data_IF_963099783321
#
_entry.id   IF_963099783321
#
_cell.length_a   1.000
_cell.length_b   1.000
_cell.length_c   1.000
_cell.angle_alpha   90.00
_cell.angle_beta   90.00
_cell.angle_gamma   90.00
#
_symmetry.space_group_name_H-M   'P 1'
#
loop_
_entity.id
_entity.type
_entity.pdbx_description
1 polymer ?
#
# COMPACT_ATOMS: atom_id res chain seq x y z
N UNK A 1 -5.67 -21.40 -3.96
CA UNK A 1 -6.50 -20.96 -3.20
C UNK A 1 -6.88 -19.40 -3.07
N UNK A 2 -8.27 -18.88 -2.54
CA UNK A 2 -8.09 -17.70 -2.16
C UNK A 2 -8.18 -17.44 -0.76
N UNK A 3 -7.13 -16.31 -0.61
CA UNK A 3 -7.46 -15.81 1.10
C UNK A 3 -8.05 -15.60 1.74
N UNK A 4 -8.52 -15.78 3.32
CA UNK A 4 -9.76 -15.38 3.82
C UNK A 4 -9.67 -13.83 3.31
N UNK A 5 -10.74 -12.98 4.43
CA UNK A 5 -11.04 -11.99 4.74
C UNK A 5 -9.97 -11.46 5.91
N UNK A 6 -9.54 -12.22 7.02
CA UNK A 6 -8.56 -11.72 7.97
C UNK A 6 -6.96 -11.75 7.06
N UNK A 7 -7.15 -12.64 6.46
CA UNK A 7 -5.04 -12.92 5.67
C UNK A 7 -5.23 -11.75 4.76
N UNK A 8 -6.24 -11.55 4.34
CA UNK A 8 -6.24 -10.01 3.14
C UNK A 8 -6.01 -8.80 4.05
N UNK A 9 -7.01 -8.50 5.26
CA UNK A 9 -6.91 -7.43 6.55
C UNK A 9 -5.19 -7.43 6.82
N UNK A 10 -4.55 -8.71 7.44
CA UNK A 10 -3.85 -8.81 7.57
C UNK A 10 -2.21 -8.23 7.00
N UNK A 11 -2.42 -8.92 5.28
CA UNK A 11 -1.67 -8.42 4.51
C UNK A 11 -1.59 -6.81 4.31
N UNK A 12 -2.91 -6.12 4.26
CA UNK A 12 -3.33 -4.80 3.66
C UNK A 12 -2.16 -3.94 5.15
N UNK A 13 -2.59 -4.45 6.36
CA UNK A 13 -2.10 -4.02 7.84
C UNK A 13 -0.30 -3.93 7.76
N UNK A 14 0.44 -5.09 7.44
CA UNK A 14 2.02 -5.30 6.77
C UNK A 14 2.50 -3.80 5.95
N UNK A 15 1.50 -3.37 5.21
CA UNK A 15 1.82 -2.66 4.05
C UNK A 15 1.37 -1.02 4.96
N UNK A 16 0.27 -0.84 5.37
CA UNK A 16 -0.31 0.08 6.97
C UNK A 16 0.76 0.26 7.51
N UNK A 17 1.53 -0.50 8.34
CA UNK A 17 2.90 -0.26 9.26
C UNK A 17 3.78 0.15 8.16
N UNK A 18 3.83 0.05 6.95
CA UNK A 18 5.07 0.13 6.41
C UNK A 18 5.19 1.18 5.60
N UNK A 19 3.84 1.99 5.22
CA UNK A 19 3.41 3.62 5.06
C UNK A 19 2.95 4.27 6.45
N UNK A 20 2.35 4.40 7.07
CA UNK A 20 1.89 5.16 8.11
C UNK A 20 2.24 5.05 9.51
N UNK A 21 3.38 3.46 9.75
CA UNK A 21 3.89 3.30 11.01
C UNK A 21 2.44 2.78 12.38
N UNK A 22 1.20 2.61 11.22
CA UNK A 22 -0.10 2.51 11.82
C UNK A 22 -0.43 0.89 11.66
N UNK A 23 -1.11 0.20 12.08
CA UNK A 23 -1.57 -1.15 11.99
C UNK A 23 -3.10 -0.70 10.66
N UNK A 24 -4.01 -0.20 11.45
CA UNK A 24 -5.01 0.86 10.95
C UNK A 24 -4.57 1.69 9.29
N UNK A 25 -3.59 1.93 9.40
CA UNK A 25 -3.04 3.15 8.39
C UNK A 25 -3.91 4.37 9.64
N UNK A 26 -3.85 5.40 8.42
CA UNK A 26 -4.22 6.54 8.62
C UNK A 26 -5.06 7.16 7.45
N UNK A 27 -6.61 7.48 7.45
CA UNK A 27 -7.22 7.66 6.63
C UNK A 27 -7.19 9.28 6.37
N UNK A 28 -6.84 10.03 7.19
CA UNK A 28 -6.58 11.46 7.46
C UNK A 28 -5.45 11.73 6.91
N UNK A 29 -4.42 11.18 6.55
CA UNK A 29 -2.86 11.32 6.56
C UNK A 29 -2.88 12.31 5.44
N UNK A 30 -2.39 13.44 5.31
CA UNK A 30 -2.15 14.62 4.82
C UNK A 30 -0.30 15.51 4.55
N UNK A 31 0.07 14.34 3.65
CA UNK A 31 1.41 14.98 3.54
C UNK A 31 2.14 15.54 2.09
N UNK A 32 3.08 16.55 2.34
CA UNK A 32 3.71 17.45 1.54
C UNK A 32 4.86 17.20 1.85
N UNK A 33 5.83 16.72 0.85
CA UNK A 33 7.13 16.29 1.08
C UNK A 33 8.01 17.22 0.15
N UNK A 34 8.82 17.53 1.36
CA UNK A 34 9.70 18.66 0.26
C UNK A 34 10.72 18.13 -0.79
N UNK A 35 10.60 18.34 -2.33
CA UNK A 35 11.43 17.82 -2.99
C UNK A 35 10.72 16.20 -3.42
N UNK A 36 9.92 16.28 -3.31
CA UNK A 36 8.87 14.88 -3.72
C UNK A 36 7.95 15.52 -4.81
N UNK A 37 8.28 14.91 -5.88
CA UNK A 37 7.73 15.35 -7.70
C UNK A 37 6.53 14.27 -7.51
N UNK A 38 6.09 13.78 -6.44
CA UNK A 38 4.48 13.45 -6.24
C UNK A 38 3.76 14.35 -6.05
N UNK A 39 3.97 15.78 -4.80
CA UNK A 39 2.93 17.11 -4.80
C UNK A 39 2.12 16.24 -3.39
N UNK A 40 0.97 17.08 -3.31
CA UNK A 40 0.06 16.45 -1.86
C UNK A 40 -0.47 14.77 -2.07
N UNK A 41 -0.03 14.26 -1.11
CA UNK A 41 -0.31 12.81 -0.82
C UNK A 41 -1.40 12.69 0.18
N UNK A 42 -2.27 11.87 0.01
CA UNK A 42 -3.55 11.54 0.89
C UNK A 42 -3.39 10.15 1.34
N UNK A 43 -4.55 10.05 2.11
CA UNK A 43 -4.89 8.24 3.03
C UNK A 43 -4.54 6.98 3.28
N UNK A 44 -5.00 6.49 3.42
CA UNK A 44 -4.12 5.67 3.98
C UNK A 44 -2.96 4.66 3.75
N UNK A 45 -2.91 4.66 2.75
CA UNK A 45 -2.01 4.36 1.50
C UNK A 45 -1.41 4.64 0.29
N UNK A 46 -1.55 6.53 1.06
CA UNK A 46 -0.84 7.20 0.25
C UNK A 46 -1.05 7.77 -1.44
N UNK A 47 -1.72 8.34 -1.43
CA UNK A 47 -2.19 8.62 -3.18
C UNK A 47 -1.84 10.18 -3.77
N UNK A 48 -1.68 10.10 -4.66
CA UNK A 48 -0.91 11.72 -4.93
C UNK A 48 -1.85 11.89 -5.88
N UNK A 49 -1.24 13.82 -5.53
CA UNK A 49 -1.86 14.75 -7.02
C UNK A 49 -1.72 14.54 -8.02
N UNK A 50 -0.49 14.39 -8.57
CA UNK A 50 0.54 14.31 -9.63
C UNK A 50 -0.14 13.09 -10.34
N UNK A 51 -0.44 11.79 -9.95
CA UNK A 51 -0.78 10.66 -10.27
C UNK A 51 -1.97 10.96 -10.88
N UNK A 52 -2.91 11.88 -10.56
CA UNK A 52 -3.95 12.27 -10.88
C UNK A 52 -4.92 10.94 -9.51
N UNK A 53 -4.81 10.11 -9.31
CA UNK A 53 -5.73 9.22 -8.50
C UNK A 53 -5.80 10.02 -7.25
N UNK A 54 -5.42 10.65 -6.79
CA UNK A 54 -6.14 12.26 -5.70
C UNK A 54 -7.45 12.95 -6.08
N UNK A 55 -7.42 13.17 -7.38
CA UNK A 55 -8.58 13.60 -8.22
C UNK A 55 -9.62 12.21 -8.33
N UNK A 56 -9.10 11.11 -8.86
CA UNK A 56 -10.48 9.75 -9.14
C UNK A 56 -10.94 9.64 -7.55
N UNK A 57 -9.75 9.69 -6.48
CA UNK A 57 -10.67 8.88 -5.41
C UNK A 57 -11.57 10.22 -4.62
N UNK A 58 -11.31 11.59 -4.77
CA UNK A 58 -12.16 12.43 -4.25
C UNK A 58 -13.49 12.71 -5.00
N UNK A 59 -13.63 12.16 -6.76
CA UNK A 59 -14.43 12.35 -6.78
C UNK A 59 -15.38 11.32 -6.84
N UNK A 60 -14.69 10.40 -6.50
CA UNK A 60 -15.64 8.57 -5.97
C UNK A 60 -16.42 9.06 -4.71
N UNK A 61 -15.62 9.97 -3.68
CA UNK A 61 -16.01 10.31 -2.38
C UNK A 61 -17.14 11.25 -2.85
N UNK A 62 -17.00 12.69 -3.55
CA UNK A 62 -18.18 13.24 -3.36
C UNK A 62 -19.27 12.10 -3.95
N UNK A 63 -19.21 11.36 -5.45
CA UNK A 63 -20.39 10.77 -5.36
C UNK A 63 -20.54 9.83 -5.17
N UNK A 64 -20.39 9.13 -3.97
CA UNK A 64 -21.00 8.60 -2.27
C UNK A 64 -21.90 8.71 -1.97
N UNK A 65 -23.17 8.65 -1.27
CA UNK A 65 -23.95 8.31 -0.41
C UNK A 65 -23.82 9.22 0.56
N UNK A 66 -24.51 10.01 1.45
CA UNK A 66 -23.64 10.34 2.85
C UNK A 66 -22.42 11.02 3.11
N UNK A 67 -21.67 11.03 2.02
CA UNK A 67 -20.45 12.05 2.03
C UNK A 67 -20.61 13.26 2.45
N UNK A 68 -19.91 13.25 4.15
CA UNK A 68 -20.30 14.79 4.76
C UNK A 68 -19.49 15.88 4.49
N UNK A 69 -18.59 15.77 4.15
CA UNK A 69 -17.18 16.56 3.41
C UNK A 69 -17.53 17.01 1.81
N UNK A 70 -18.68 16.15 0.95
CA UNK A 70 -18.61 15.85 -0.23
C UNK A 70 -18.54 17.12 -1.29
N UNK A 71 -19.72 18.07 -0.34
CA UNK A 71 -20.43 19.42 -1.03
C UNK A 71 -18.69 20.73 -0.79
N UNK A 72 -17.86 20.56 0.08
CA UNK A 72 -16.58 21.05 0.29
C UNK A 72 -15.52 21.08 -0.53
N UNK A 73 -15.50 19.04 -0.70
CA UNK A 73 -14.27 18.64 -1.61
C UNK A 73 -14.76 18.66 -3.37
N UNK A 74 -15.93 18.82 -3.86
CA UNK A 74 -16.63 19.13 -5.02
C UNK A 74 -16.11 20.11 -5.77
N UNK A 75 -15.69 21.45 -5.52
CA UNK A 75 -14.95 22.39 -5.55
C UNK A 75 -13.58 22.29 -5.92
N UNK A 76 -13.22 21.28 -5.55
CA UNK A 76 -11.74 21.29 -5.74
C UNK A 76 -11.50 20.11 -6.96
N UNK A 77 -12.48 19.44 -7.74
CA UNK A 77 -12.45 18.53 -8.40
C UNK A 77 -11.72 18.99 -9.92
N UNK A 78 -12.24 20.43 -10.33
CA UNK A 78 -11.55 20.40 -11.64
C UNK A 78 -10.09 20.69 -11.50
N UNK A 79 -10.01 21.56 -10.24
CA UNK A 79 -8.08 21.85 -9.78
C UNK A 79 -7.08 20.33 -10.16
N UNK A 80 -8.06 19.27 -9.19
CA UNK A 80 -7.50 18.10 -9.19
C UNK A 80 -7.12 17.41 -10.05
N UNK A 81 -8.55 17.54 -11.41
CA UNK A 81 -8.28 16.50 -12.39
C UNK A 81 -7.23 17.43 -13.57
N UNK A 82 -7.24 19.12 -13.29
CA UNK A 82 -6.28 19.29 -13.87
C UNK A 82 -4.78 19.24 -13.30
N UNK A 83 -4.53 19.04 -12.22
CA UNK A 83 -3.54 18.49 -11.39
C UNK A 83 -2.79 19.89 -10.81
N UNK A 84 -3.34 20.83 -10.50
CA UNK A 84 -3.12 21.90 -10.01
C UNK A 84 -2.02 21.62 -9.44
N UNK A 85 -0.77 22.32 -8.90
CA UNK A 85 0.25 22.30 -7.91
C UNK A 85 -0.39 23.31 -6.80
N UNK A 86 -1.31 24.39 -7.06
CA UNK A 86 -1.73 25.28 -6.29
C UNK A 86 -2.34 24.59 -4.58
N UNK A 87 -2.57 23.52 -5.44
CA UNK A 87 -3.62 22.55 -4.00
C UNK A 87 -2.09 22.03 -2.86
N UNK A 88 -1.23 21.98 -3.63
CA UNK A 88 -0.21 21.41 -2.89
C UNK A 88 -0.35 21.95 -1.43
N UNK A 89 -0.43 23.27 -1.52
CA UNK A 89 0.04 24.94 -0.36
C UNK A 89 -1.74 25.08 0.24
N UNK A 90 -2.49 24.26 -0.39
CA UNK A 90 -3.95 25.08 -0.19
C UNK A 90 -4.59 24.39 1.31
N UNK A 91 -4.22 25.20 2.49
CA UNK A 91 -4.93 24.65 3.57
C UNK A 91 -5.94 24.78 3.75
N UNK A 92 -6.98 24.99 3.02
CA UNK A 92 -8.63 24.56 3.27
C UNK A 92 -8.49 23.23 2.84
N UNK A 93 -7.86 23.30 1.52
CA UNK A 93 -8.05 21.74 0.89
C UNK A 93 -7.44 21.03 1.75
N UNK A 94 -6.55 21.12 2.49
CA UNK A 94 -5.80 19.93 3.13
C UNK A 94 -6.72 20.15 4.58
N UNK A 95 -7.42 21.18 5.37
CA UNK A 95 -8.08 21.13 6.32
C UNK A 95 -9.55 19.74 5.66
N UNK A 96 -10.37 20.56 4.82
CA UNK A 96 -11.23 19.51 4.42
C UNK A 96 -10.64 17.74 3.93
N UNK A 97 -9.52 17.65 3.55
CA UNK A 97 -9.16 16.14 3.27
C UNK A 97 -9.01 15.78 4.65
N UNK A 98 -8.63 16.18 5.79
CA UNK A 98 -8.03 15.59 7.29
C UNK A 98 -9.08 15.49 7.82
N UNK A 99 -10.24 16.22 7.47
CA UNK A 99 -11.80 15.88 7.93
C UNK A 99 -12.60 14.99 7.31
N UNK A 100 -12.41 14.98 5.90
CA UNK A 100 -12.80 13.71 5.36
C UNK A 100 -12.38 13.10 5.56
N UNK A 101 -11.55 12.26 5.99
CA UNK A 101 -10.46 10.79 6.64
C UNK A 101 -10.77 10.15 7.51
N UNK A 102 -12.22 11.41 8.46
CA UNK A 102 -12.48 10.93 9.81
C UNK A 102 -14.07 10.60 9.20
N UNK A 103 -14.58 10.59 8.14
CA UNK A 103 -15.51 10.13 7.72
C UNK A 103 -15.84 8.70 7.42
N UNK A 104 -16.56 7.84 7.70
CA UNK A 104 -16.72 6.28 7.67
C UNK A 104 -17.04 6.20 5.86
N UNK A 105 -17.36 7.17 5.06
CA UNK A 105 -17.98 6.94 4.31
C UNK A 105 -16.42 6.93 3.30
N UNK A 106 -15.56 8.12 3.64
CA UNK A 106 -14.28 8.44 3.20
C UNK A 106 -13.63 7.19 3.26
N UNK A 107 -13.56 6.67 4.66
CA UNK A 107 -12.78 5.12 4.84
C UNK A 107 -13.34 3.96 3.73
N UNK A 108 -13.92 4.03 3.68
CA UNK A 108 -15.01 3.19 2.31
C UNK A 108 -14.75 2.90 1.25
N UNK A 109 -14.99 4.47 0.73
CA UNK A 109 -14.42 5.14 -0.66
C UNK A 109 -12.74 4.70 -0.54
N UNK A 110 -11.92 4.57 0.41
CA UNK A 110 -10.77 4.65 0.21
C UNK A 110 -10.13 3.20 0.05
N UNK A 111 -10.65 2.50 1.17
CA UNK A 111 -10.53 0.79 1.14
C UNK A 111 -10.93 0.24 -0.02
N UNK A 112 -12.29 0.74 -1.30
CA UNK A 112 -12.14 0.37 -2.01
C UNK A 112 -11.81 0.87 -2.80
N UNK A 113 -10.94 2.10 -2.99
CA UNK A 113 -10.52 2.71 -4.38
C UNK A 113 -8.96 1.74 -4.14
N UNK A 114 -8.23 1.81 -2.95
CA UNK A 114 -7.17 1.09 -3.02
C UNK A 114 -6.60 -0.47 -3.78
N UNK A 115 -7.55 -1.35 -2.77
CA UNK A 115 -8.46 -2.92 -3.12
C UNK A 115 -8.09 -2.56 -4.82
N UNK A 116 -9.25 -1.50 -5.58
CA UNK A 116 -9.52 -1.96 -6.93
C UNK A 116 -7.92 -1.20 -7.99
N UNK A 117 -7.16 -0.33 -7.23
CA UNK A 117 -5.59 -0.36 -7.71
C UNK A 117 -4.80 -1.27 -7.25
N UNK A 118 -4.57 -1.37 -6.38
CA UNK A 118 -3.46 -2.37 -5.93
C UNK A 118 -3.74 -3.87 -5.17
N UNK A 119 -4.56 -4.07 -4.68
CA UNK A 119 -4.96 -5.36 -3.88
C UNK A 119 -5.32 -6.27 -5.34
N UNK A 120 -6.37 -6.06 -5.71
CA UNK A 120 -6.81 -7.03 -6.61
C UNK A 120 -6.00 -7.04 -7.59
N UNK A 121 -5.06 -6.16 -8.62
CA UNK A 121 -3.87 -6.40 -9.28
C UNK A 121 -2.95 -7.36 -8.52
N UNK A 122 -2.63 -7.08 -7.63
CA UNK A 122 -1.18 -8.05 -6.83
C UNK A 122 -1.77 -9.26 -6.68
N UNK A 123 -3.39 -9.29 -5.79
CA UNK A 123 -3.53 -10.78 -5.79
C UNK A 123 -3.62 -11.49 -6.98
N UNK A 124 -4.36 -10.86 -8.27
CA UNK A 124 -4.61 -11.73 -9.26
C UNK A 124 -2.88 -11.98 -9.98
N UNK A 125 -2.03 -11.55 -9.64
CA UNK A 125 -0.38 -11.34 -10.05
C UNK A 125 0.15 -13.05 -9.53
N UNK A 126 0.11 -12.91 -8.15
CA UNK A 126 0.39 -13.42 -7.06
C UNK A 126 0.30 -15.04 -7.33
N UNK A 127 -1.18 -14.92 -7.88
CA UNK A 127 -2.57 -16.47 -7.98
C UNK A 127 -2.08 -16.67 -9.39
N UNK A 128 -1.26 -15.85 -10.50
CA UNK A 128 -0.91 -16.02 -11.53
C UNK A 128 0.32 -16.83 -11.88
N UNK A 129 0.98 -16.29 -10.48
CA UNK A 129 2.55 -16.86 -10.45
C UNK A 129 2.77 -18.36 -9.51
N UNK A 130 1.06 -18.70 -9.05
CA UNK A 130 1.21 -19.84 -7.88
C UNK A 130 1.53 -19.62 -6.74
N UNK A 131 1.56 -18.31 -6.03
CA UNK A 131 2.08 -17.79 -4.69
C UNK A 131 0.58 -17.85 -3.98
N UNK A 132 0.30 -18.69 -3.40
CA UNK A 132 -0.68 -19.02 -3.02
C UNK A 132 -0.81 -18.13 -1.01
N UNK A 133 0.41 -18.47 -0.45
CA UNK A 133 0.75 -17.98 1.05
C UNK A 133 0.24 -16.74 1.13
N UNK A 134 0.34 -16.29 2.29
CA UNK A 134 -0.80 -15.32 2.35
C UNK A 134 0.36 -14.10 2.85
N UNK A 135 1.89 -14.95 3.30
CA UNK A 135 2.86 -14.02 3.13
C UNK A 135 3.49 -13.71 1.75
N UNK A 136 3.06 -14.73 0.74
CA UNK A 136 3.91 -14.02 -0.89
C UNK A 136 3.08 -13.24 -1.21
N UNK A 137 1.30 -13.26 -1.05
CA UNK A 137 0.82 -12.32 -1.49
C UNK A 137 0.99 -11.02 -0.85
N UNK A 138 0.90 -10.74 0.11
CA UNK A 138 1.53 -9.48 1.51
C UNK A 138 2.70 -8.92 0.64
N UNK A 139 3.54 -9.88 0.25
CA UNK A 139 4.73 -9.34 -0.46
C UNK A 139 4.73 -9.02 -2.35
N UNK A 140 4.35 -9.65 -2.78
CA UNK A 140 4.05 -8.65 -4.21
C UNK A 140 2.72 -7.59 -3.74
N UNK A 141 1.86 -7.51 -2.68
CA UNK A 141 0.85 -6.48 -2.91
C UNK A 141 1.94 -5.00 -2.05
N UNK A 142 2.88 -5.40 -0.89
CA UNK A 142 3.74 -4.51 -0.75
C UNK A 142 4.54 -4.12 -1.91
N UNK A 143 4.87 -4.78 -2.51
CA UNK A 143 5.60 -4.53 -3.71
C UNK A 143 4.55 -3.63 -4.84
N UNK A 144 3.59 -3.70 -5.12
CA UNK A 144 2.89 -2.94 -6.43
C UNK A 144 2.85 -1.38 -5.59
N UNK A 145 2.14 -1.76 -4.30
CA UNK A 145 2.45 -0.16 -3.58
C UNK A 145 3.63 0.73 -3.77
N UNK A 146 4.67 0.20 -3.24
CA UNK A 146 5.88 0.60 -3.22
C UNK A 146 6.30 0.76 -4.77
N UNK A 147 5.69 -0.18 -5.46
CA UNK A 147 6.35 -0.08 -6.99
C UNK A 147 7.56 -1.10 -7.63
N UNK A 148 8.02 -0.99 -8.72
CA UNK A 148 9.01 -1.66 -9.19
C UNK A 148 8.73 -3.82 -9.05
N UNK A 149 7.46 -3.70 -8.97
CA UNK A 149 7.41 -5.28 -8.95
C UNK A 149 7.90 -6.09 -10.00
N UNK A 150 7.85 -5.93 -11.08
CA UNK A 150 8.23 -6.52 -12.41
C UNK A 150 9.55 -6.32 -12.85
N UNK A 151 9.90 -4.99 -12.87
CA UNK A 151 11.51 -5.63 -12.37
C UNK A 151 12.32 -6.44 -11.35
N UNK A 152 11.67 -6.09 -10.23
CA UNK A 152 12.11 -7.30 -9.25
C UNK A 152 11.49 -8.73 -9.57
N UNK A 153 10.20 -8.90 -10.09
CA UNK A 153 9.72 -10.32 -10.52
C UNK A 153 11.06 -10.82 -11.30
N UNK A 154 11.11 -10.22 -12.99
CA UNK A 154 12.01 -10.85 -13.54
C UNK A 154 13.22 -11.04 -13.38
N UNK A 155 14.14 -10.06 -13.14
CA UNK A 155 15.46 -10.41 -11.93
C UNK A 155 15.29 -12.28 -10.95
N UNK A 156 14.49 -11.72 -10.24
CA UNK A 156 14.46 -13.06 -9.05
C UNK A 156 13.92 -13.94 -9.45
N UNK A 157 13.32 -14.13 -10.84
CA UNK A 157 12.86 -15.24 -12.11
C UNK A 157 14.55 -15.79 -12.79
N UNK A 158 15.02 -14.78 -13.45
CA UNK A 158 15.92 -14.64 -13.93
C UNK A 158 17.42 -15.44 -13.13
N UNK A 159 17.63 -15.21 -11.76
CA UNK A 159 18.58 -15.56 -10.82
C UNK A 159 18.03 -17.08 -10.11
N UNK A 160 16.88 -17.20 -9.55
CA UNK A 160 16.61 -18.55 -8.69
C UNK A 160 15.66 -19.57 -9.69
N UNK A 161 14.99 -18.83 -10.77
CA UNK A 161 14.02 -19.55 -11.20
C UNK A 161 12.44 -18.72 -11.32
N UNK A 162 11.45 -19.89 -12.02
CA UNK A 162 9.95 -19.40 -11.40
C UNK A 162 9.44 -20.18 -9.77
N UNK A 163 8.05 -19.37 -9.77
CA UNK A 163 8.02 -20.33 -8.78
C UNK A 163 7.39 -21.87 -9.13
N UNK A 164 7.48 -22.17 -10.37
CA UNK A 164 6.85 -23.35 -10.58
C UNK A 164 8.29 -24.02 -10.62
N UNK A 165 9.38 -23.59 -10.43
CA UNK A 165 10.74 -24.54 -11.01
C UNK A 165 11.46 -24.64 -9.42
N UNK A 166 11.33 -23.55 -8.44
CA UNK A 166 11.93 -23.67 -7.36
C UNK A 166 11.19 -23.42 -6.46
N UNK A 167 9.35 -23.79 -6.54
CA UNK A 167 8.81 -23.31 -5.20
C UNK A 167 8.34 -22.29 -4.91
N UNK A 168 6.74 -21.97 -4.84
CA UNK A 168 6.49 -20.70 -4.36
C UNK A 168 7.33 -19.63 -3.18
N UNK A 169 7.69 -20.69 -2.29
CA UNK A 169 8.29 -20.31 -1.08
C UNK A 169 9.55 -20.08 -1.05
N UNK A 170 10.40 -20.70 -1.50
CA UNK A 170 11.84 -20.47 -1.84
C UNK A 170 11.61 -19.05 -2.98
N UNK A 171 10.70 -19.11 -3.67
CA UNK A 171 10.87 -17.43 -5.01
C UNK A 171 10.44 -16.61 -4.15
N UNK A 172 9.37 -16.39 -2.73
CA UNK A 172 9.06 -15.56 -2.32
C UNK A 172 10.85 -14.72 -1.42
N UNK A 173 11.32 -15.84 -0.93
CA UNK A 173 12.10 -15.31 -0.13
C UNK A 173 13.42 -14.82 -0.94
N UNK A 174 13.61 -15.63 -2.23
CA UNK A 174 14.69 -15.07 -3.28
C UNK A 174 14.30 -13.55 -3.53
N UNK A 175 12.77 -13.54 -4.07
CA UNK A 175 12.50 -11.62 -4.39
C UNK A 175 12.65 -11.21 -3.11
N UNK A 176 12.16 -11.21 -1.47
CA UNK A 176 12.44 -11.04 -0.70
C UNK A 176 13.86 -10.08 -0.63
N UNK A 177 15.08 -10.96 -0.96
CA UNK A 177 16.59 -10.76 -0.83
C UNK A 177 17.24 -10.03 -1.84
N UNK A 178 16.09 -10.43 -2.88
CA UNK A 178 16.76 -9.37 -4.69
C UNK A 178 16.28 -7.87 -4.54
N UNK A 179 14.96 -8.13 -3.96
CA UNK A 179 14.93 -6.12 -3.93
C UNK A 179 15.24 -5.87 -2.72
N UNK A 180 15.69 -6.65 -1.19
CA UNK A 180 16.26 -6.10 -0.49
C UNK A 180 18.16 -5.53 -0.66
N UNK A 181 18.29 -6.52 -1.49
CA UNK A 181 19.92 -5.70 -2.53
C UNK A 181 19.62 -4.63 -3.26
N UNK A 182 18.54 -4.78 -3.98
CA UNK A 182 18.49 -3.77 -4.96
C UNK A 182 18.23 -2.09 -4.23
N UNK A 183 17.45 -2.52 -3.56
CA UNK A 183 17.05 -1.06 -2.34
C UNK A 183 18.25 -0.67 -1.85
N UNK A 184 18.67 -1.33 -1.06
CA UNK A 184 19.74 -1.37 -0.49
C UNK A 184 21.80 -0.54 -1.15
N UNK A 185 21.54 -1.09 -2.36
CA UNK A 185 22.38 -0.66 -3.85
C UNK A 185 21.81 0.19 -4.19
N UNK A 186 20.24 1.17 -4.42
CA UNK A 186 20.11 1.68 -5.44
C UNK A 186 20.71 3.29 -5.46
N UNK A 187 20.51 3.64 -6.58
CA UNK A 187 21.82 4.90 -6.88
C UNK A 187 20.45 6.42 -5.94
N UNK A 188 19.20 6.14 -6.19
CA UNK A 188 18.60 6.81 -5.08
C UNK A 188 18.77 6.58 -3.38
N UNK A 189 19.49 7.07 -2.81
CA UNK A 189 19.86 6.83 -1.48
C UNK A 189 18.00 7.02 -0.69
N UNK A 190 17.06 7.61 -0.93
CA UNK A 190 16.27 7.48 -0.06
C UNK A 190 15.04 6.12 0.04
N UNK A 191 15.33 5.26 -1.11
CA UNK A 191 15.40 4.22 -1.08
C UNK A 191 16.02 3.57 -0.15
N UNK A 192 16.85 3.56 0.23
CA UNK A 192 17.87 2.62 1.45
C UNK A 192 17.00 2.52 2.76
N UNK A 193 16.30 3.26 2.98
CA UNK A 193 15.51 3.82 4.18
C UNK A 193 14.27 3.06 4.02
N UNK A 194 14.00 2.00 3.11
CA UNK A 194 12.57 1.26 3.24
C UNK A 194 13.51 -0.12 2.93
N UNK A 195 14.53 -0.30 3.28
CA UNK A 195 15.23 -1.69 3.20
C UNK A 195 14.35 -2.82 4.14
N UNK A 196 14.31 -2.31 5.37
CA UNK A 196 13.16 -2.82 6.74
C UNK A 196 11.86 -2.88 6.13
N UNK A 197 11.28 -2.95 5.01
CA UNK A 197 10.39 -3.58 4.68
C UNK A 197 10.16 -4.94 4.36
N UNK A 198 11.91 -5.59 3.72
CA UNK A 198 11.93 -6.23 3.43
C UNK A 198 12.98 -7.65 4.14
N UNK A 199 13.33 -7.06 5.37
CA UNK A 199 13.41 -7.80 6.52
C UNK A 199 12.53 -7.68 6.86
N UNK A 200 11.66 -7.38 7.42
CA UNK A 200 10.66 -7.49 8.13
C UNK A 200 9.58 -8.42 7.64
N UNK A 201 9.69 -8.87 6.03
CA UNK A 201 8.97 -9.87 5.53
C UNK A 201 9.53 -11.20 5.58
N UNK A 202 11.28 -10.62 5.33
CA UNK A 202 12.13 -11.78 5.64
C UNK A 202 11.87 -12.74 6.73
N UNK A 203 11.94 -11.97 8.19
CA UNK A 203 11.73 -12.10 9.19
C UNK A 203 10.51 -13.36 9.41
N UNK A 204 9.42 -12.78 8.84
CA UNK A 204 7.94 -13.52 8.85
C UNK A 204 8.05 -15.02 8.29
N UNK A 205 9.03 -15.02 7.47
CA UNK A 205 9.26 -16.25 6.56
C UNK A 205 10.38 -17.31 6.85
N UNK A 206 10.90 -16.76 7.76
CA UNK A 206 12.06 -17.25 9.18
C UNK A 206 11.50 -17.58 9.86
N UNK A 207 10.46 -17.19 11.04
CA UNK A 207 9.61 -17.60 11.49
C UNK A 207 8.67 -18.85 10.77
N UNK A 208 8.23 -18.77 9.84
CA UNK A 208 7.65 -19.72 8.93
C UNK A 208 6.21 -19.48 9.08
N UNK A 209 6.10 -18.14 9.54
CA UNK A 209 4.57 -17.41 9.08
C UNK A 209 4.27 -17.07 7.79
N UNK A 210 3.82 -18.45 7.23
CA UNK A 210 3.24 -18.04 5.84
C UNK A 210 2.04 -18.12 5.44
N UNK A 211 1.10 -18.40 6.60
CA UNK A 211 -0.33 -17.77 6.48
C UNK A 211 -0.39 -16.32 7.06
N UNK A 212 0.31 -16.13 8.09
CA UNK A 212 -0.10 -14.26 8.53
C UNK A 212 -0.91 -15.00 9.70
N UNK A 213 -0.58 -16.16 10.57
CA UNK A 213 -1.28 -16.44 11.50
C UNK A 213 -1.25 -15.21 12.74
N UNK A 214 -2.26 -14.91 12.98
CA UNK A 214 -2.18 -13.59 14.63
C UNK A 214 -2.07 -14.30 15.71
N UNK A 215 -1.59 -13.67 16.59
CA UNK A 215 -0.55 -12.55 16.93
C UNK A 215 0.47 -12.35 16.09
N UNK A 216 1.18 -11.43 15.45
CA UNK A 216 2.36 -11.25 15.50
C UNK A 216 3.12 -9.52 15.50
N UNK A 217 4.31 -9.48 16.44
CA UNK A 217 4.78 -7.79 16.47
C UNK A 217 5.55 -7.88 14.75
N UNK A 218 5.14 -6.12 14.08
CA UNK A 218 5.65 -6.00 13.03
C UNK A 218 6.24 -4.89 13.12
N UNK A 219 7.79 -4.54 13.18
CA UNK A 219 8.33 -3.08 13.40
C UNK A 219 7.58 -2.16 14.63
N UNK A 220 7.46 -3.25 15.21
CA UNK A 220 7.01 -2.68 17.11
C UNK A 220 5.65 -2.17 16.82
N UNK A 221 4.37 -2.65 16.15
CA UNK A 221 3.39 -2.81 15.96
C UNK A 221 2.64 -3.98 15.89
N UNK A 222 1.97 -4.52 17.51
CA UNK A 222 1.47 -5.80 17.60
C UNK A 222 0.31 -5.74 16.71
N UNK A 223 0.19 -6.77 15.71
CA UNK A 223 -1.23 -6.89 14.85
C UNK A 223 -1.62 -8.13 15.84
N UNK A 224 -3.14 -7.58 15.66
CA UNK A 224 -4.03 -8.51 15.84
C UNK A 224 -5.91 -8.45 15.48
N UNK A 225 -6.27 -9.54 15.83
CA UNK A 225 -7.39 -9.46 15.04
C UNK A 225 -8.37 -8.10 15.31
N UNK A 226 -8.43 -7.76 16.69
CA UNK A 226 -9.08 -6.54 17.04
C UNK A 226 -8.35 -5.38 16.14
N UNK A 227 -7.49 -4.73 15.83
CA UNK A 227 -6.59 -3.76 15.68
C UNK A 227 -6.92 -3.74 13.48
N UNK A 228 -7.57 -5.20 13.44
CA UNK A 228 -8.07 -5.16 12.00
C UNK A 228 -9.06 -4.46 11.79
N UNK A 229 -9.91 -4.57 12.40
CA UNK A 229 -11.18 -4.25 12.59
C UNK A 229 -11.75 -2.75 13.64
N UNK A 230 -11.30 -1.57 13.06
CA UNK A 230 -11.74 0.18 14.65
C UNK A 230 -12.78 0.33 14.37
#
# INVERSE_FOLDING_TARGET
MMLSDLQKRTAQAIVNVFETGHVGGDYACVILLAGDSGGLTYGRSQTTRVSGNLHKLIDAYCAAPDAACATRLAPYLPKLAARDKALDTDDVFRACLREAGADPVMRDVQDAFFDRLYWAPASREAARLGLEDALSVATVYDSFIHGSWARMRDCTSEAAGTPASCGAREWTQSYLRTRRAWLAGHANRLLHRTVYRMDALLALADEGNWRLDLPFTLRGQQITPEKLWP
#
